data_IF_556796780712
#
_entry.id   IF_556796780712
#
_cell.length_a   1.000
_cell.length_b   1.000
_cell.length_c   1.000
_cell.angle_alpha   90.00
_cell.angle_beta   90.00
_cell.angle_gamma   90.00
#
_symmetry.space_group_name_H-M   'P 1'
#
loop_
_entity.id
_entity.type
_entity.pdbx_description
1 polymer ?
#
# COMPACT_ATOMS: atom_id res chain seq x y z
N UNK A 1 22.58 -11.33 0.31
CA UNK A 1 21.35 -11.94 0.28
C UNK A 1 20.54 -11.80 -0.87
N UNK A 2 19.53 -12.75 -1.51
CA UNK A 2 18.90 -12.35 -2.76
C UNK A 2 18.01 -11.32 -2.56
N UNK A 3 17.51 -10.97 -1.19
CA UNK A 3 16.80 -9.78 -1.21
C UNK A 3 17.33 -8.42 -0.95
N UNK A 4 18.22 -7.77 -1.11
CA UNK A 4 19.06 -7.21 -1.25
C UNK A 4 18.86 -6.59 -2.91
N UNK A 5 19.17 -7.29 -3.98
CA UNK A 5 19.42 -7.14 -5.21
C UNK A 5 18.05 -6.93 -5.46
N UNK A 6 16.94 -7.45 -5.09
CA UNK A 6 15.32 -7.80 -5.74
C UNK A 6 14.62 -6.26 -5.17
N UNK A 7 15.35 -5.49 -4.15
CA UNK A 7 14.91 -4.37 -3.13
C UNK A 7 14.10 -3.82 -4.13
N UNK A 8 14.92 -2.40 -4.81
CA UNK A 8 14.93 -1.78 -6.19
C UNK A 8 13.82 -1.91 -7.39
N UNK A 9 13.62 -3.24 -7.15
CA UNK A 9 12.97 -3.35 -8.38
C UNK A 9 11.26 -3.97 -7.73
N UNK A 10 11.28 -4.09 -6.63
CA UNK A 10 9.96 -4.28 -5.31
C UNK A 10 9.44 -3.03 -5.41
N UNK A 11 10.41 -1.78 -5.21
CA UNK A 11 9.83 -0.97 -4.43
C UNK A 11 9.66 -0.26 -5.96
N UNK A 12 10.08 0.09 -6.99
CA UNK A 12 9.64 0.23 -8.31
C UNK A 12 8.65 -0.39 -8.59
N UNK A 13 8.01 -1.30 -8.24
CA UNK A 13 6.96 -2.32 -8.31
C UNK A 13 5.64 -1.92 -7.81
N UNK A 14 5.81 -1.94 -6.30
CA UNK A 14 4.88 -1.03 -5.69
C UNK A 14 4.80 0.47 -5.75
N UNK A 15 5.39 1.12 -6.19
CA UNK A 15 5.58 3.16 -6.52
C UNK A 15 4.49 2.42 -8.06
N UNK A 16 4.77 1.92 -8.25
CA UNK A 16 3.90 1.78 -9.80
C UNK A 16 2.20 1.19 -9.91
N UNK A 17 2.26 0.18 -8.38
CA UNK A 17 0.86 -0.10 -8.09
C UNK A 17 -0.01 1.28 -7.31
N UNK A 18 0.98 2.20 -7.11
CA UNK A 18 0.16 3.53 -6.00
C UNK A 18 0.08 4.47 -7.41
N UNK A 19 0.35 4.52 -8.41
CA UNK A 19 -0.28 5.35 -9.28
C UNK A 19 0.97 6.47 -9.24
N UNK A 20 2.15 6.35 -8.27
CA UNK A 20 3.38 7.61 -8.11
C UNK A 20 3.98 7.27 -9.54
N UNK A 21 4.33 8.88 -9.76
CA UNK A 21 5.75 9.09 -10.44
C UNK A 21 7.20 9.60 -9.36
N UNK A 22 8.02 9.15 -10.00
CA UNK A 22 9.65 9.49 -9.15
C UNK A 22 9.39 10.91 -8.33
N UNK A 23 8.83 11.77 -8.63
CA UNK A 23 8.45 13.29 -8.49
C UNK A 23 7.74 13.01 -7.15
N UNK A 24 6.58 12.61 -7.01
CA UNK A 24 5.26 12.56 -6.38
C UNK A 24 6.29 11.86 -4.48
N UNK A 25 7.07 11.29 -4.98
CA UNK A 25 8.37 10.96 -3.80
C UNK A 25 8.69 11.59 -3.15
N UNK A 26 8.96 12.70 -3.21
CA UNK A 26 8.79 14.10 -2.54
C UNK A 26 8.06 14.11 -1.73
N UNK A 27 6.97 14.50 -1.35
CA UNK A 27 6.07 14.61 -0.50
C UNK A 27 5.43 13.05 0.10
N UNK A 28 5.79 12.07 -0.43
CA UNK A 28 5.40 10.68 0.95
C UNK A 28 6.77 10.51 1.47
N UNK A 29 7.74 10.83 1.17
CA UNK A 29 9.68 10.39 1.85
C UNK A 29 10.42 11.60 1.77
N UNK A 30 10.01 12.54 1.87
CA UNK A 30 10.70 13.93 2.12
C UNK A 30 12.21 14.06 1.23
N UNK A 31 12.17 12.75 0.05
CA UNK A 31 13.52 12.66 -0.46
C UNK A 31 13.40 13.83 -1.43
N UNK A 32 14.60 14.29 -2.42
CA UNK A 32 14.28 14.70 -3.99
C UNK A 32 14.75 12.92 -5.20
N UNK A 33 13.91 13.91 -6.10
CA UNK A 33 13.49 12.74 -7.00
C UNK A 33 14.63 12.04 -7.60
N UNK A 34 15.78 12.70 -7.46
CA UNK A 34 17.02 12.32 -7.93
C UNK A 34 17.72 11.41 -7.21
N UNK A 35 17.48 11.76 -5.57
CA UNK A 35 17.80 10.71 -4.24
C UNK A 35 17.30 9.48 -4.25
N UNK A 36 16.02 9.47 -4.75
CA UNK A 36 14.42 8.67 -4.99
C UNK A 36 14.86 7.44 -6.37
N UNK A 37 15.57 8.54 -6.97
CA UNK A 37 15.68 7.36 -8.37
C UNK A 37 17.48 6.81 -8.16
N UNK A 38 17.92 7.42 -7.56
CA UNK A 38 19.07 6.44 -6.98
C UNK A 38 19.30 4.79 -6.41
N UNK A 39 17.66 5.37 -5.40
CA UNK A 39 17.27 3.67 -4.63
C UNK A 39 17.08 2.81 -5.49
N UNK A 40 15.65 3.21 -6.60
CA UNK A 40 15.46 2.35 -7.55
C UNK A 40 16.46 2.37 -8.37
N UNK A 41 17.65 2.48 -8.84
CA UNK A 41 18.94 2.41 -9.43
C UNK A 41 19.76 1.00 -8.84
N UNK A 42 19.56 0.76 -7.30
CA UNK A 42 20.21 -0.04 -6.82
C UNK A 42 21.10 0.44 -5.79
N UNK A 43 21.07 2.02 -5.19
CA UNK A 43 22.41 2.37 -4.72
C UNK A 43 21.39 2.16 -3.02
N UNK A 44 22.34 1.27 -2.38
CA UNK A 44 22.52 0.75 -0.96
C UNK A 44 21.99 1.94 -0.02
N UNK A 45 20.52 2.01 0.64
CA UNK A 45 20.04 3.21 1.23
C UNK A 45 20.20 2.85 2.40
N UNK A 46 20.13 3.97 3.42
CA UNK A 46 20.87 3.73 5.25
C UNK A 46 19.49 2.70 5.43
N UNK A 47 19.03 2.22 6.62
CA UNK A 47 18.14 1.47 7.40
C UNK A 47 17.20 2.44 7.21
N UNK A 48 17.22 3.99 7.89
CA UNK A 48 16.49 4.92 8.22
C UNK A 48 15.73 5.47 6.86
N UNK A 49 16.80 5.73 6.26
CA UNK A 49 15.87 5.96 4.64
C UNK A 49 15.30 4.76 4.18
N UNK A 50 15.42 3.73 4.00
CA UNK A 50 14.86 2.72 3.79
C UNK A 50 13.32 2.51 4.61
N UNK A 51 13.06 2.56 6.24
CA UNK A 51 12.16 2.71 6.97
C UNK A 51 11.03 3.81 6.32
N UNK A 52 11.67 5.05 5.97
CA UNK A 52 11.32 6.16 5.31
C UNK A 52 10.53 6.05 4.29
N UNK A 53 11.33 5.12 3.14
CA UNK A 53 10.84 4.97 1.75
C UNK A 53 9.33 3.77 2.32
N UNK A 54 9.70 3.29 2.79
CA UNK A 54 8.71 2.07 2.93
C UNK A 54 6.85 2.68 3.49
N UNK A 55 7.35 3.61 4.88
CA UNK A 55 6.36 4.30 4.98
C UNK A 55 5.77 5.38 4.02
N UNK A 56 6.13 5.79 3.38
CA UNK A 56 5.79 6.62 2.33
C UNK A 56 5.17 5.64 1.33
N UNK A 57 5.07 4.50 1.12
CA UNK A 57 4.81 3.72 0.47
C UNK A 57 3.41 2.61 0.73
N UNK A 58 3.04 3.24 2.25
CA UNK A 58 2.30 2.27 3.21
C UNK A 58 2.72 0.80 3.11
N UNK A 59 3.89 0.55 3.43
CA UNK A 59 4.65 -0.72 3.65
C UNK A 59 5.15 -0.73 4.63
N UNK A 60 5.24 -2.07 5.76
CA UNK A 60 5.85 -2.38 6.61
C UNK A 60 7.18 -3.00 6.90
N UNK A 61 8.03 -3.33 7.62
CA UNK A 61 9.11 -4.03 8.24
C UNK A 61 9.19 -5.10 8.57
N UNK A 62 9.00 -6.08 8.38
CA UNK A 62 8.58 -7.22 9.45
C UNK A 62 9.90 -8.32 9.93
N UNK A 63 10.61 -8.84 10.80
CA UNK A 63 11.59 -9.93 10.77
C UNK A 63 10.62 -10.81 11.00
N UNK A 64 11.22 -12.17 10.16
CA UNK A 64 10.72 -13.16 10.48
C UNK A 64 11.55 -14.52 10.53
N UNK A 65 11.45 -15.62 11.28
CA UNK A 65 12.02 -16.72 11.21
C UNK A 65 12.39 -17.18 9.96
N UNK A 66 13.66 -17.37 9.33
CA UNK A 66 13.90 -17.93 8.40
C UNK A 66 12.97 -19.33 7.52
N UNK A 67 12.93 -20.62 8.55
CA UNK A 67 11.92 -21.61 8.37
C UNK A 67 10.30 -21.09 7.99
N UNK A 68 9.67 -19.78 8.32
CA UNK A 68 8.67 -19.63 8.13
C UNK A 68 7.95 -18.52 7.48
N UNK A 69 9.55 -18.13 6.56
CA UNK A 69 9.21 -16.93 4.89
C UNK A 69 8.18 -18.24 4.20
N UNK A 70 8.60 -19.30 4.44
CA UNK A 70 6.78 -19.93 3.08
C UNK A 70 5.86 -19.44 3.54
N UNK A 71 5.53 -20.04 4.24
CA UNK A 71 4.03 -20.10 5.25
C UNK A 71 3.81 -18.75 4.99
N UNK A 72 4.87 -17.47 5.01
CA UNK A 72 3.88 -15.87 5.09
C UNK A 72 3.58 -15.63 3.40
N UNK A 73 4.67 -16.14 2.40
CA UNK A 73 4.14 -15.55 1.47
C UNK A 73 2.86 -16.33 0.89
N UNK A 74 2.54 -17.90 1.07
CA UNK A 74 1.50 -18.46 0.94
C UNK A 74 0.46 -17.34 1.30
N UNK A 75 0.47 -16.96 2.61
CA UNK A 75 -0.95 -16.81 3.12
C UNK A 75 -1.15 -14.70 2.69
N UNK A 76 0.07 -14.33 2.14
CA UNK A 76 0.22 -13.39 1.23
C UNK A 76 -0.37 -13.49 -0.22
N UNK A 77 -0.46 -14.34 -1.06
CA UNK A 77 -0.84 -14.97 -2.18
C UNK A 77 -2.31 -15.23 -2.35
N UNK A 78 -2.27 -15.74 -1.31
CA UNK A 78 -4.30 -16.32 -1.11
C UNK A 78 -4.86 -14.98 -1.22
N UNK A 79 -4.16 -14.18 -0.46
CA UNK A 79 -5.43 -12.54 0.31
C UNK A 79 -5.56 -11.99 -1.17
N UNK A 80 -4.43 -12.09 -1.65
CA UNK A 80 -4.82 -11.11 -2.86
C UNK A 80 -5.67 -12.17 -3.79
N UNK A 81 -5.37 -13.20 -3.84
CA UNK A 81 -6.23 -14.19 -4.93
C UNK A 81 -7.96 -14.15 -4.72
N UNK A 82 -7.89 -14.32 -3.36
CA UNK A 82 -9.35 -14.30 -2.81
C UNK A 82 -9.64 -12.86 -2.97
N UNK A 83 -10.23 -12.48 -4.07
CA UNK A 83 -11.10 -11.61 -4.23
C UNK A 83 -12.41 -10.95 -3.08
N UNK A 84 -12.35 -11.54 -2.32
CA UNK A 84 -13.30 -11.44 -1.04
C UNK A 84 -13.11 -9.90 -0.13
N UNK A 85 -13.28 -8.91 -0.95
CA UNK A 85 -14.01 -7.64 -0.05
C UNK A 85 -14.93 -9.10 0.76
N UNK A 86 -14.83 -8.62 1.77
CA UNK A 86 -16.12 -8.59 2.62
C UNK A 86 -17.45 -7.58 2.32
N UNK A 87 -18.26 -8.10 1.71
CA UNK A 87 -19.25 -7.91 1.35
C UNK A 87 -19.58 -6.66 2.38
N UNK A 88 -19.52 -5.20 2.02
CA UNK A 88 -20.22 -4.52 2.78
C UNK A 88 -21.79 -4.58 2.43
N UNK A 89 -22.37 -5.06 3.80
CA UNK A 89 -23.71 -5.34 3.50
C UNK A 89 -23.92 -3.99 3.13
N UNK A 90 -24.91 -5.18 1.52
CA UNK A 90 -25.69 -4.30 1.00
C UNK A 90 -26.69 -3.32 2.00
N UNK A 91 -26.71 -1.99 1.85
CA UNK A 91 -27.98 -1.11 2.34
C UNK A 91 -29.10 -1.80 2.46
N UNK A 92 -29.59 -2.98 3.27
CA UNK A 92 -31.13 -3.24 4.04
C UNK A 92 -31.25 -2.00 3.64
N UNK A 93 -32.62 -2.06 2.19
CA UNK A 93 -33.24 -0.56 1.47
C UNK A 93 -33.39 -0.01 3.20
N UNK A 94 -33.09 1.28 3.66
CA UNK A 94 -33.30 2.28 4.66
C UNK A 94 -34.47 2.48 3.72
N UNK A 95 -35.99 1.71 3.99
CA UNK A 95 -36.90 1.92 3.69
C UNK A 95 -37.39 3.44 4.23
N UNK A 96 -37.54 4.47 3.01
CA UNK A 96 -37.65 5.77 2.73
C UNK A 96 -38.40 6.69 4.05
N UNK A 97 -37.81 6.30 5.23
CA UNK A 97 -38.19 7.38 6.09
C UNK A 97 -37.87 9.07 6.11
N UNK A 98 -36.66 8.85 5.42
CA UNK A 98 -36.61 10.45 4.65
C UNK A 98 -37.17 11.39 3.78
N UNK A 99 -38.20 10.47 3.25
CA UNK A 99 -38.79 11.11 2.48
C UNK A 99 -40.36 11.61 2.88
N UNK A 100 -40.83 10.77 4.33
CA UNK A 100 -42.26 11.48 5.16
C UNK A 100 -41.09 12.42 5.92
N UNK A 101 -39.91 12.57 6.29
CA UNK A 101 -39.28 13.92 7.28
C UNK A 101 -39.28 15.33 5.95
N UNK A 102 -39.28 14.77 4.71
CA UNK A 102 -39.11 16.21 3.81
C UNK A 102 -40.20 16.71 3.27
N UNK A 103 -41.56 16.12 3.65
CA UNK A 103 -42.80 16.29 3.06
C UNK A 103 -42.94 17.53 3.60
N UNK A 104 -42.99 16.72 5.20
CA UNK A 104 -43.52 18.19 6.29
C UNK A 104 -42.88 19.34 6.53
N UNK A 105 -41.59 19.94 5.64
CA UNK A 105 -40.91 21.04 5.06
C UNK A 105 -41.10 22.03 4.04
N UNK A 106 -42.74 21.50 3.84
CA UNK A 106 -43.25 21.86 2.43
C UNK A 106 -44.63 22.89 2.43
N UNK A 107 -44.86 22.81 4.04
CA UNK A 107 -46.47 23.70 3.92
C UNK A 107 -46.05 24.79 4.37
#
# INVERSE_FOLDING_TARGET
MRTLNELPTLLKQRRRQLGLSQQDMRMRTGMTQQQYQKIEAGADPRLSTLLRILEGMELELMLVPRQRVQEIKELLDSTISNGNRPSEPEPESLNNDWDDILSDLKE
#
